data_IF_726324296595
#
_entry.id   IF_726324296595
#
_cell.length_a   1.000
_cell.length_b   1.000
_cell.length_c   1.000
_cell.angle_alpha   90.00
_cell.angle_beta   90.00
_cell.angle_gamma   90.00
#
_symmetry.space_group_name_H-M   'P 1'
#
loop_
_entity.id
_entity.type
_entity.pdbx_description
1 polymer ?
#
# COMPACT_ATOMS: atom_id res chain seq x y z
N UNK A 1 0.83 -5.07 -11.52
CA UNK A 1 2.08 -4.99 -12.17
C UNK A 1 3.06 -5.27 -11.14
N UNK A 2 3.11 -4.05 -10.38
CA UNK A 2 3.80 -3.71 -9.15
C UNK A 2 3.59 -4.41 -8.20
N UNK A 3 4.85 -4.83 -6.94
CA UNK A 3 4.93 -5.90 -6.29
C UNK A 3 3.96 -5.85 -5.27
N UNK A 4 2.90 -6.56 -5.08
CA UNK A 4 1.87 -6.84 -4.21
C UNK A 4 1.23 -8.30 -3.46
N UNK A 5 0.81 -7.98 -2.10
CA UNK A 5 1.10 -9.38 -1.69
C UNK A 5 -0.63 -9.72 -2.17
N UNK A 6 -1.30 -9.06 -3.23
CA UNK A 6 -2.55 -9.16 -4.21
C UNK A 6 -4.20 -9.57 -3.21
N UNK A 7 -4.15 -8.83 -2.07
CA UNK A 7 -5.23 -9.11 -0.84
C UNK A 7 -6.08 -8.02 -1.68
N UNK A 8 -5.86 -7.36 -2.52
CA UNK A 8 -6.22 -5.97 -3.29
C UNK A 8 -6.69 -6.08 -4.59
N UNK A 9 -6.46 -7.11 -5.43
CA UNK A 9 -6.22 -7.34 -6.67
C UNK A 9 -4.72 -6.61 -7.31
N UNK A 10 -4.25 -6.14 -6.41
CA UNK A 10 -2.71 -5.86 -6.84
C UNK A 10 -2.51 -4.04 -6.57
N UNK A 11 -3.88 -3.51 -6.21
CA UNK A 11 -3.58 -2.53 -5.58
C UNK A 11 -3.43 -2.11 -4.33
N UNK A 12 -3.16 -2.76 -3.37
CA UNK A 12 -2.41 -3.07 -2.46
C UNK A 12 -0.63 -3.06 -2.70
N UNK A 13 0.15 -2.05 -3.07
CA UNK A 13 1.27 -2.11 -3.55
C UNK A 13 2.12 -2.21 -2.21
N UNK A 14 2.82 -3.47 -2.58
CA UNK A 14 4.34 -4.27 -1.22
C UNK A 14 5.00 -2.84 -1.80
N UNK A 15 6.03 -2.71 -3.59
CA UNK A 15 7.11 -1.91 -3.20
C UNK A 15 7.04 -1.60 -5.17
N UNK A 16 6.91 -0.37 -4.72
CA UNK A 16 6.43 -0.18 -6.09
C UNK A 16 7.73 0.24 -7.20
N UNK A 17 9.40 0.12 -6.27
CA UNK A 17 10.08 -0.74 -7.50
C UNK A 17 10.79 -1.73 -8.28
N UNK A 18 9.55 -2.63 -7.87
CA UNK A 18 9.48 -4.04 -8.18
C UNK A 18 8.36 -4.65 -9.48
N UNK A 19 8.33 -5.67 -9.96
CA UNK A 19 7.43 -6.40 -10.56
C UNK A 19 6.56 -7.81 -9.64
N UNK A 20 5.56 -7.91 -8.99
CA UNK A 20 5.38 -8.93 -8.86
C UNK A 20 5.33 -9.79 -9.53
N UNK A 21 5.87 -11.26 -8.23
CA UNK A 21 6.93 -12.16 -9.18
C UNK A 21 6.20 -13.21 -9.82
N UNK A 22 4.57 -12.87 -9.97
CA UNK A 22 3.62 -13.99 -10.75
C UNK A 22 4.06 -13.45 -12.31
N UNK A 23 4.32 -12.39 -12.51
CA UNK A 23 4.53 -11.91 -13.60
C UNK A 23 5.83 -11.68 -14.10
N UNK A 24 7.36 -11.68 -13.56
CA UNK A 24 8.48 -11.95 -13.86
C UNK A 24 9.30 -11.10 -12.87
N UNK A 25 9.87 -10.86 -13.65
CA UNK A 25 11.39 -10.14 -12.92
C UNK A 25 11.39 -8.65 -13.39
N UNK A 26 12.23 -7.51 -12.85
CA UNK A 26 12.08 -6.48 -13.63
C UNK A 26 13.15 -6.74 -14.83
N UNK A 27 13.78 -7.38 -15.02
CA UNK A 27 14.51 -7.87 -16.64
C UNK A 27 13.55 -8.38 -17.14
N UNK A 28 12.53 -9.21 -17.27
CA UNK A 28 11.60 -9.30 -18.39
C UNK A 28 10.70 -7.67 -18.47
N UNK A 29 10.66 -7.19 -17.48
CA UNK A 29 10.13 -6.28 -17.47
C UNK A 29 10.88 -4.93 -18.79
N UNK A 30 12.13 -4.75 -18.16
CA UNK A 30 12.89 -3.90 -19.07
C UNK A 30 12.92 -4.71 -20.48
N UNK A 31 12.74 -5.65 -20.72
CA UNK A 31 12.64 -6.82 -22.07
C UNK A 31 10.94 -6.22 -22.96
N UNK A 32 10.44 -6.24 -22.29
CA UNK A 32 9.37 -5.80 -22.37
C UNK A 32 9.34 -4.68 -23.01
N UNK A 33 9.66 -3.15 -22.35
CA UNK A 33 9.38 -1.96 -22.01
C UNK A 33 10.37 -2.18 -23.30
N UNK A 34 11.20 -2.62 -24.01
CA UNK A 34 12.60 -2.36 -24.62
C UNK A 34 11.55 -3.05 -26.14
N UNK A 35 10.96 -3.90 -26.08
CA UNK A 35 10.18 -4.52 -27.15
C UNK A 35 8.99 -3.95 -27.69
N UNK A 36 8.21 -3.35 -26.79
CA UNK A 36 7.08 -2.36 -27.11
C UNK A 36 7.27 -0.69 -27.86
N UNK A 37 8.69 -0.45 -27.42
CA UNK A 37 9.27 0.61 -28.05
C UNK A 37 9.96 0.71 -29.54
N UNK A 38 10.21 -0.64 -29.47
CA UNK A 38 10.69 -0.78 -31.10
C UNK A 38 9.08 -1.14 -32.22
N UNK A 39 8.61 -0.97 -31.54
CA UNK A 39 7.18 -0.96 -32.37
C UNK A 39 5.95 -0.11 -32.26
N UNK A 40 6.93 0.91 -31.92
CA UNK A 40 6.12 2.52 -31.51
C UNK A 40 4.94 2.08 -30.72
N UNK A 41 5.10 1.53 -29.48
CA UNK A 41 3.81 0.81 -28.52
C UNK A 41 4.40 1.65 -27.56
N UNK A 42 3.60 2.37 -26.86
CA UNK A 42 3.73 3.29 -25.27
C UNK A 42 3.24 2.54 -24.29
N UNK A 43 4.25 2.57 -23.56
CA UNK A 43 3.58 2.17 -22.43
C UNK A 43 2.57 2.88 -21.16
N UNK A 44 1.66 2.52 -20.71
CA UNK A 44 1.05 3.34 -19.85
C UNK A 44 0.76 2.38 -18.74
N UNK A 45 1.04 2.92 -17.12
CA UNK A 45 1.02 2.12 -15.89
C UNK A 45 0.33 3.13 -15.05
N UNK A 46 -1.16 2.73 -14.63
CA UNK A 46 -1.75 3.04 -13.45
C UNK A 46 -0.82 3.08 -12.01
N UNK A 47 -1.00 4.82 -11.28
CA UNK A 47 -0.25 4.81 -10.25
C UNK A 47 -1.31 4.92 -9.62
N UNK A 48 -1.15 3.86 -8.49
CA UNK A 48 -1.59 3.69 -6.95
C UNK A 48 -1.36 4.45 -6.24
N UNK A 49 -1.25 5.78 -5.89
CA UNK A 49 -0.91 6.75 -5.17
C UNK A 49 -1.61 6.94 -3.60
N UNK A 50 -2.70 6.71 -3.30
CA UNK A 50 -3.33 7.02 -2.43
C UNK A 50 -2.93 5.82 -1.14
N UNK A 51 -2.96 5.05 -1.08
CA UNK A 51 -2.53 3.73 -0.39
C UNK A 51 -0.94 3.15 -0.73
N UNK A 52 -1.00 2.69 -0.04
CA UNK A 52 0.28 1.30 0.16
C UNK A 52 -0.35 0.09 0.93
N UNK A 53 0.14 -1.24 0.75
CA UNK A 53 -0.19 -2.71 1.43
C UNK A 53 0.85 -1.88 2.61
N UNK A 54 -0.04 -2.90 3.85
CA UNK A 54 0.60 -3.06 4.98
C UNK A 54 2.14 -3.64 5.28
N UNK A 55 1.92 -4.61 4.25
CA UNK A 55 3.77 -5.16 3.98
C UNK A 55 4.23 -4.19 3.10
N UNK A 56 3.81 -3.03 2.76
CA UNK A 56 4.68 -1.78 2.65
C UNK A 56 6.32 -1.58 3.47
N UNK A 57 7.63 -1.48 3.00
CA UNK A 57 8.51 -1.30 4.21
C UNK A 57 8.21 -0.07 5.04
N UNK A 58 7.41 0.84 4.21
CA UNK A 58 7.48 2.45 4.81
C UNK A 58 6.27 2.28 5.88
N UNK A 59 5.00 1.46 5.59
CA UNK A 59 3.89 1.42 6.68
C UNK A 59 4.65 0.25 7.84
N UNK A 60 5.42 -0.55 7.32
CA UNK A 60 6.09 -1.76 8.79
C UNK A 60 7.06 -0.86 9.60
N UNK A 61 7.83 0.58 8.90
CA UNK A 61 8.56 1.42 9.56
C UNK A 61 7.74 2.22 10.42
N UNK A 62 6.29 2.88 9.91
CA UNK A 62 5.98 3.99 10.75
C UNK A 62 5.48 3.14 11.82
N UNK A 63 4.85 2.02 11.89
CA UNK A 63 4.60 1.08 13.10
C UNK A 63 5.47 0.83 14.04
N UNK A 64 6.88 1.32 13.90
CA UNK A 64 7.56 0.86 15.10
C UNK A 64 7.35 1.65 16.50
N UNK A 65 7.76 2.78 16.13
CA UNK A 65 7.41 3.86 16.90
C UNK A 65 6.40 5.19 16.96
N UNK A 66 5.82 5.90 17.59
CA UNK A 66 5.50 7.63 17.68
C UNK A 66 6.56 8.31 16.77
N UNK A 67 7.40 7.75 16.99
CA UNK A 67 9.13 9.43 16.21
C UNK A 67 9.58 8.67 15.23
N UNK A 68 9.65 7.53 14.20
CA UNK A 68 9.74 6.77 13.48
C UNK A 68 9.76 8.24 12.21
N UNK A 69 11.03 8.23 11.40
CA UNK A 69 10.28 8.91 10.46
C UNK A 69 9.38 8.54 9.11
N UNK A 70 9.05 7.79 9.08
CA UNK A 70 7.85 7.42 8.02
C UNK A 70 6.41 7.46 8.98
N UNK A 71 6.59 7.71 10.45
CA UNK A 71 4.75 7.81 10.66
C UNK A 71 4.55 8.45 10.25
N UNK A 72 4.52 9.55 10.37
CA UNK A 72 3.41 10.41 9.41
C UNK A 72 3.09 10.19 7.40
N UNK A 73 3.95 9.58 7.50
CA UNK A 73 3.49 9.36 5.55
C UNK A 73 2.04 8.73 5.83
N UNK A 74 1.69 8.19 6.63
CA UNK A 74 0.20 7.19 7.09
C UNK A 74 -0.46 8.25 8.64
N UNK A 75 -1.87 7.78 8.01
CA UNK A 75 -2.61 8.90 9.42
C UNK A 75 -3.20 7.91 10.30
N UNK A 76 -2.52 8.14 11.25
CA UNK A 76 -2.88 7.68 12.47
C UNK A 76 -3.39 8.01 13.55
N UNK A 77 -4.57 7.70 14.40
CA UNK A 77 -5.42 8.31 15.16
C UNK A 77 -5.57 7.49 16.77
N UNK A 78 -5.81 8.03 18.02
CA UNK A 78 -6.21 7.58 18.64
C UNK A 78 -7.47 7.13 18.84
N UNK A 79 -7.89 6.45 18.98
CA UNK A 79 -9.21 5.79 19.65
C UNK A 79 -9.81 6.73 20.56
N UNK A 80 -11.30 6.60 20.34
CA UNK A 80 -11.75 7.17 21.32
C UNK A 80 -12.69 6.57 21.98
N UNK A 81 -12.81 6.36 22.87
CA UNK A 81 -13.41 5.10 24.69
C UNK A 81 -13.13 4.02 24.05
N UNK A 82 -12.09 3.64 23.40
CA UNK A 82 -11.95 2.32 22.98
C UNK A 82 -12.39 2.02 22.04
N UNK A 83 -13.15 2.76 20.86
CA UNK A 83 -13.48 2.85 19.95
C UNK A 83 -12.99 3.81 18.90
N UNK A 84 -13.14 3.67 17.32
CA UNK A 84 -12.72 4.30 16.32
C UNK A 84 -12.62 5.69 16.57
N UNK A 85 -11.96 6.12 16.17
CA UNK A 85 -11.97 8.23 16.28
C UNK A 85 -13.28 8.54 15.93
N UNK A 86 -13.79 8.44 14.71
CA UNK A 86 -14.92 8.49 14.33
C UNK A 86 -15.65 7.21 13.33
N UNK A 87 -17.26 8.03 12.94
CA UNK A 87 -17.96 7.28 12.62
C UNK A 87 -18.08 6.60 10.66
N UNK A 88 -16.75 7.11 10.50
CA UNK A 88 -16.78 6.89 8.67
C UNK A 88 -16.74 5.37 8.86
N UNK A 89 -17.08 5.00 7.57
CA UNK A 89 -17.42 3.99 6.97
C UNK A 89 -16.50 3.49 5.78
N UNK A 90 -15.84 2.37 5.61
CA UNK A 90 -15.16 1.85 4.48
C UNK A 90 -16.22 1.49 3.13
N UNK A 91 -15.14 1.38 2.01
CA UNK A 91 -15.94 0.54 0.54
C UNK A 91 -16.49 -0.69 0.81
N UNK A 92 -16.01 -1.11 1.72
CA UNK A 92 -15.23 -2.70 1.96
C UNK A 92 -15.28 -3.14 3.44
N UNK A 93 -15.59 -2.45 4.61
CA UNK A 93 -15.55 -2.97 6.05
C UNK A 93 -16.68 -1.60 6.17
N UNK A 94 -17.40 -1.93 7.60
CA UNK A 94 -18.21 -1.20 8.09
C UNK A 94 -17.54 0.15 8.70
N UNK A 95 -16.26 -0.65 9.21
CA UNK A 95 -15.51 0.98 9.90
C UNK A 95 -14.19 1.38 8.56
N UNK A 96 -14.28 2.45 8.09
CA UNK A 96 -13.12 3.19 8.34
C UNK A 96 -11.45 2.96 8.68
N UNK A 97 -11.47 2.42 10.03
CA UNK A 97 -10.56 2.10 10.82
C UNK A 97 -10.63 0.84 10.91
N UNK A 98 -8.73 0.74 10.96
CA UNK A 98 -7.93 -0.78 11.93
C UNK A 98 -7.11 -0.46 13.04
N UNK A 99 -7.45 -1.04 13.93
CA UNK A 99 -6.82 -1.15 15.10
C UNK A 99 -5.56 -1.83 15.21
N UNK A 100 -4.56 -1.25 15.54
CA UNK A 100 -3.19 -1.19 15.24
C UNK A 100 -2.26 -1.64 16.81
N UNK A 101 -2.50 -3.40 17.17
CA UNK A 101 -1.87 -3.56 18.34
C UNK A 101 -0.73 -3.29 18.49
N UNK A 102 0.24 -2.75 18.14
CA UNK A 102 1.14 -2.40 18.18
C UNK A 102 1.52 -0.99 18.67
N UNK A 103 0.86 -0.50 18.39
CA UNK A 103 1.26 1.28 18.11
C UNK A 103 -0.18 1.70 19.29
N UNK A 104 -0.97 0.50 19.52
CA UNK A 104 -2.46 1.29 20.26
C UNK A 104 -3.10 2.66 20.08
N UNK A 105 -2.65 2.44 18.89
CA UNK A 105 -3.42 3.63 17.32
C UNK A 105 -4.70 2.66 16.19
N UNK A 106 -5.19 3.66 15.77
CA UNK A 106 -6.36 3.60 14.80
C UNK A 106 -5.53 3.84 13.82
N UNK A 107 -5.36 3.17 12.57
CA UNK A 107 -5.03 3.59 11.34
C UNK A 107 -5.97 2.90 9.98
N UNK A 108 -6.12 4.04 8.71
CA UNK A 108 -7.22 3.46 7.96
C UNK A 108 -7.12 2.77 7.34
N UNK A 109 -8.74 1.48 7.09
CA UNK A 109 -8.28 0.35 6.35
C UNK A 109 -8.60 0.25 5.28
N UNK A 110 -7.91 1.28 4.44
CA UNK A 110 -7.10 1.21 3.39
C UNK A 110 -5.92 1.07 2.72
N UNK A 111 -5.25 0.64 4.16
CA UNK A 111 -3.67 0.49 4.23
C UNK A 111 -3.69 -1.36 4.31
N UNK A 112 -4.49 -2.06 4.65
CA UNK A 112 -4.15 -3.41 5.04
C UNK A 112 -4.95 -3.88 3.41
#
# INVERSE_FOLDING_TARGET
>A
MYDSPNADMGYDIRDYEKIMSEFGTMEDFDTLLREIHKRDIKLVMDLAVNHSSDEHAWFIESRKSLDNPCRDYYIWRDGKNGKEPNNWSSFFTPSAWSYDEKNRTMVPASVQ
#
